data_IF_338295563688
#
_entry.id   IF_338295563688
#
_cell.length_a   1.000
_cell.length_b   1.000
_cell.length_c   1.000
_cell.angle_alpha   90.00
_cell.angle_beta   90.00
_cell.angle_gamma   90.00
#
_symmetry.space_group_name_H-M   'P 1'
#
loop_
_entity.id
_entity.type
_entity.pdbx_description
1 polymer ?
#
# COMPACT_ATOMS: atom_id res chain seq x y z
N UNK A 1 13.01 52.95 6.69
CA UNK A 1 13.54 52.06 7.31
C UNK A 1 14.46 51.36 6.32
N UNK A 2 15.83 51.14 6.65
CA UNK A 2 16.60 50.28 5.34
C UNK A 2 16.62 48.83 5.87
N UNK A 3 16.05 47.53 5.45
CA UNK A 3 15.69 46.37 5.74
C UNK A 3 17.52 45.88 5.67
N UNK A 4 17.65 45.58 6.82
CA UNK A 4 19.60 44.82 6.30
C UNK A 4 19.66 43.62 5.49
N UNK A 5 20.48 43.71 4.49
CA UNK A 5 20.66 43.16 3.88
C UNK A 5 20.68 41.37 4.21
N UNK A 6 21.58 41.45 5.31
CA UNK A 6 22.54 40.09 6.03
C UNK A 6 21.19 39.17 7.16
N UNK A 7 19.40 40.21 7.39
CA UNK A 7 18.62 39.43 7.79
C UNK A 7 17.96 38.35 6.73
N UNK A 8 17.50 39.17 5.45
CA UNK A 8 17.42 38.40 4.18
C UNK A 8 18.34 36.59 3.83
N UNK A 9 19.39 37.03 4.15
CA UNK A 9 20.29 35.91 3.82
C UNK A 9 20.14 34.65 4.70
N UNK A 10 20.29 35.16 5.83
CA UNK A 10 19.76 33.99 6.93
C UNK A 10 18.56 33.60 7.45
N UNK A 11 17.14 34.23 6.57
CA UNK A 11 16.41 33.53 6.45
C UNK A 11 16.13 32.68 5.49
N UNK A 12 16.73 32.92 4.35
CA UNK A 12 17.10 32.02 3.22
C UNK A 12 17.68 30.53 3.27
N UNK A 13 18.91 31.07 4.38
CA UNK A 13 19.54 29.42 4.67
C UNK A 13 18.98 28.81 5.65
N UNK A 14 18.31 29.29 6.76
CA UNK A 14 17.09 28.74 7.41
C UNK A 14 16.11 27.86 6.60
N UNK A 15 15.26 28.91 5.96
CA UNK A 15 14.36 28.28 4.99
C UNK A 15 14.85 27.03 4.26
N UNK A 16 16.07 27.07 3.71
CA UNK A 16 17.11 26.00 2.55
C UNK A 16 17.61 24.82 3.62
N UNK A 17 17.36 25.00 4.73
CA UNK A 17 17.93 24.00 5.96
C UNK A 17 16.70 23.44 6.32
N UNK A 18 16.16 24.25 6.39
CA UNK A 18 14.36 23.37 7.38
C UNK A 18 13.50 22.80 6.07
N UNK A 19 14.03 22.78 4.74
CA UNK A 19 13.33 22.02 3.63
C UNK A 19 14.07 21.01 3.45
N UNK A 20 15.52 21.03 3.77
CA UNK A 20 16.56 20.10 3.23
C UNK A 20 15.96 18.79 4.60
N UNK A 21 15.85 19.36 5.76
CA UNK A 21 15.47 18.44 6.72
C UNK A 21 14.30 17.24 6.78
N UNK A 22 13.36 18.25 6.47
CA UNK A 22 12.25 18.19 5.92
C UNK A 22 12.30 16.77 4.71
N UNK A 23 12.62 17.54 3.46
CA UNK A 23 13.42 15.93 2.74
C UNK A 23 14.54 15.00 3.44
N UNK A 24 15.09 15.17 3.88
CA UNK A 24 16.10 14.03 4.49
C UNK A 24 14.63 12.91 5.31
N UNK A 25 13.86 13.67 6.20
CA UNK A 25 12.70 13.22 7.21
C UNK A 25 12.20 12.19 6.55
N UNK A 26 12.02 12.56 5.49
CA UNK A 26 11.06 11.84 4.81
C UNK A 26 11.46 10.95 3.54
N UNK A 27 12.86 11.02 2.93
CA UNK A 27 13.67 9.83 2.56
C UNK A 27 14.10 8.66 3.58
N UNK A 28 14.29 8.81 4.81
CA UNK A 28 14.11 7.74 5.88
C UNK A 28 13.45 7.84 6.56
N UNK A 29 12.10 7.92 6.03
CA UNK A 29 10.79 6.85 6.62
C UNK A 29 10.25 5.63 6.69
N UNK A 30 10.70 5.03 7.36
CA UNK A 30 10.21 3.23 7.12
C UNK A 30 9.45 2.85 5.89
N UNK A 31 8.53 3.26 6.21
CA UNK A 31 7.51 3.23 4.34
C UNK A 31 8.48 3.16 3.06
N UNK A 32 8.82 4.25 2.93
CA UNK A 32 9.89 4.72 2.28
C UNK A 32 10.90 3.52 2.04
N UNK A 33 11.79 3.33 2.85
CA UNK A 33 13.30 2.43 3.31
C UNK A 33 12.90 0.81 2.42
N UNK A 34 11.48 0.77 3.38
CA UNK A 34 10.54 -0.72 2.79
C UNK A 34 10.64 -0.84 1.45
N UNK A 35 10.15 0.22 0.56
CA UNK A 35 9.55 0.81 -0.81
C UNK A 35 10.44 0.29 -1.46
N UNK A 36 11.71 1.07 -1.32
CA UNK A 36 12.62 1.06 -2.33
C UNK A 36 13.86 -0.45 -1.46
N UNK A 37 13.58 -0.98 -0.36
CA UNK A 37 14.60 -2.28 -0.48
C UNK A 37 13.46 -3.15 -1.54
N UNK A 38 11.85 -3.19 -1.26
CA UNK A 38 11.28 -4.33 -2.55
C UNK A 38 11.68 -3.95 -3.76
N UNK A 39 11.41 -2.98 -4.41
CA UNK A 39 11.95 -2.34 -5.78
C UNK A 39 13.87 -2.70 -5.97
N UNK A 40 14.49 -2.68 -5.10
CA UNK A 40 15.91 -3.06 -5.34
C UNK A 40 16.11 -4.94 -5.50
N UNK A 41 14.97 -5.60 -4.72
CA UNK A 41 14.94 -6.82 -4.51
C UNK A 41 14.17 -7.46 -5.46
N UNK A 42 12.90 -7.20 -6.10
CA UNK A 42 12.37 -7.47 -7.46
C UNK A 42 12.09 -6.41 -8.54
N UNK A 43 11.77 -7.40 -9.60
CA UNK A 43 11.39 -6.35 -10.58
C UNK A 43 9.59 -6.33 -10.67
N UNK A 44 8.85 -5.60 -10.10
CA UNK A 44 8.03 -5.77 -9.30
C UNK A 44 6.11 -5.22 -10.53
N UNK A 45 7.32 -4.52 -11.17
CA UNK A 45 6.29 -4.36 -12.45
C UNK A 45 5.93 -5.48 -13.72
N UNK A 46 7.23 -6.39 -13.52
CA UNK A 46 6.92 -7.73 -13.98
C UNK A 46 5.78 -8.90 -13.78
N UNK A 47 5.29 -8.61 -11.86
CA UNK A 47 4.64 -9.41 -11.79
C UNK A 47 3.18 -9.25 -12.40
N UNK A 48 2.69 -9.99 -12.77
CA UNK A 48 1.41 -10.35 -13.00
C UNK A 48 -0.17 -10.00 -12.58
N UNK A 49 -0.88 -9.85 -12.78
CA UNK A 49 -2.42 -9.76 -11.95
C UNK A 49 -2.38 -11.21 -11.56
N UNK A 50 -2.49 -12.08 -11.33
CA UNK A 50 -2.94 -13.30 -10.39
C UNK A 50 -2.07 -13.32 -9.45
N UNK A 51 -0.73 -13.29 -9.40
CA UNK A 51 -0.08 -12.98 -8.47
C UNK A 51 -0.04 -12.28 -7.88
N UNK A 52 -0.45 -10.81 -8.23
CA UNK A 52 -0.65 -9.88 -7.29
C UNK A 52 -1.53 -9.84 -6.29
N UNK A 53 -2.64 -10.43 -7.00
CA UNK A 53 -4.49 -10.98 -6.11
C UNK A 53 -3.49 -11.65 -5.15
N UNK A 54 -2.98 -12.75 -5.24
CA UNK A 54 -2.38 -13.93 -4.66
C UNK A 54 -1.70 -13.43 -2.96
N UNK A 55 -1.04 -12.76 -3.55
CA UNK A 55 0.14 -11.61 -2.58
C UNK A 55 -0.77 -10.50 -1.89
N UNK A 56 -1.72 -9.95 -2.27
CA UNK A 56 -2.49 -8.98 -1.84
C UNK A 56 -3.28 -9.74 -1.04
N UNK A 57 -4.48 -11.11 -0.96
CA UNK A 57 -4.74 -11.56 -0.53
C UNK A 57 -4.21 -12.30 0.83
N UNK A 58 -3.08 -13.07 0.48
CA UNK A 58 -2.29 -13.68 1.48
C UNK A 58 -1.74 -12.74 2.22
N UNK A 59 -1.87 -11.16 2.12
CA UNK A 59 -1.30 -10.20 3.14
C UNK A 59 -2.18 -9.84 3.91
N UNK A 60 -3.66 -9.37 3.57
CA UNK A 60 -4.69 -9.21 4.00
C UNK A 60 -4.65 -10.15 5.72
N UNK A 61 -4.83 -11.78 4.84
CA UNK A 61 -5.47 -12.63 5.80
C UNK A 61 -4.00 -12.99 6.87
N UNK A 62 -2.80 -12.83 6.35
CA UNK A 62 -2.10 -13.88 7.35
C UNK A 62 -1.21 -12.36 7.63
N UNK A 63 -1.02 -11.07 7.11
CA UNK A 63 -0.27 -10.05 8.26
C UNK A 63 -1.33 -9.35 8.53
N UNK A 64 -2.04 -8.42 8.17
CA UNK A 64 -2.94 -7.52 8.41
C UNK A 64 -3.67 -8.28 9.46
N UNK A 65 -4.56 -9.03 8.72
CA UNK A 65 -5.47 -9.48 10.29
C UNK A 65 -5.20 -10.00 11.27
N UNK A 66 -4.17 -10.28 11.05
CA UNK A 66 -3.42 -11.45 12.18
C UNK A 66 -2.46 -10.21 13.15
N UNK A 67 -2.42 -8.74 12.94
CA UNK A 67 -1.92 -8.15 13.76
C UNK A 67 -2.82 -7.21 14.89
N UNK A 68 -2.15 -7.52 15.81
CA UNK A 68 -3.03 -6.69 16.98
C UNK A 68 -3.28 -5.34 17.30
N UNK A 69 -2.75 -4.79 16.78
CA UNK A 69 -2.39 -3.21 16.48
C UNK A 69 -3.83 -3.14 15.48
N UNK A 70 -4.08 -3.80 14.58
CA UNK A 70 -5.30 -3.56 13.54
C UNK A 70 -6.44 -3.81 14.74
N UNK A 71 -6.52 -5.51 15.05
CA UNK A 71 -7.93 -5.36 15.95
C UNK A 71 -8.03 -4.76 17.35
N UNK A 72 -6.66 -3.80 17.62
CA UNK A 72 -7.09 -2.66 18.89
C UNK A 72 -7.52 -1.69 18.51
N UNK A 73 -7.54 -1.14 17.14
CA UNK A 73 -8.04 0.13 16.16
C UNK A 73 -9.08 0.09 15.25
N UNK A 74 -9.23 -0.79 14.77
CA UNK A 74 -10.09 -0.96 13.87
C UNK A 74 -11.56 -1.61 14.33
N UNK A 75 -13.05 -1.02 14.17
CA UNK A 75 -14.19 -1.95 14.13
C UNK A 75 -14.33 -3.37 13.70
N UNK A 76 -14.98 -4.27 14.72
CA UNK A 76 -14.84 -5.57 14.22
C UNK A 76 -15.95 -5.39 12.65
N UNK A 77 -16.69 -4.58 12.61
CA UNK A 77 -17.26 -4.78 10.89
C UNK A 77 -16.53 -4.50 9.97
N UNK A 78 -15.22 -3.99 9.97
CA UNK A 78 -14.60 -3.18 8.94
C UNK A 78 -13.49 -4.33 8.70
N UNK A 79 -12.83 -5.10 10.13
CA UNK A 79 -12.12 -6.68 9.93
C UNK A 79 -13.28 -7.50 9.30
N UNK A 80 -14.33 -7.71 9.86
CA UNK A 80 -15.43 -8.21 8.84
C UNK A 80 -15.15 -8.34 7.49
N UNK A 81 -15.33 -7.16 6.95
CA UNK A 81 -15.62 -6.50 5.57
C UNK A 81 -14.35 -6.81 4.77
N UNK A 82 -12.69 -7.16 5.34
CA UNK A 82 -11.65 -7.55 4.95
C UNK A 82 -11.76 -8.87 4.90
N UNK A 83 -12.02 -9.79 5.60
CA UNK A 83 -12.33 -11.29 5.87
C UNK A 83 -13.20 -11.79 4.38
N UNK A 84 -14.08 -11.09 4.35
CA UNK A 84 -15.20 -10.83 3.01
C UNK A 84 -14.66 -10.92 2.20
N UNK A 85 -13.58 -9.93 1.33
CA UNK A 85 -13.16 -9.02 0.82
C UNK A 85 -11.96 -10.03 0.19
N UNK A 86 -11.06 -10.81 1.19
CA UNK A 86 -10.33 -12.14 1.01
C UNK A 86 -10.86 -12.98 0.37
N UNK A 87 -12.16 -13.31 0.97
CA UNK A 87 -12.95 -14.95 0.17
C UNK A 87 -13.43 -14.42 -0.86
N UNK A 88 -13.84 -13.44 -1.53
CA UNK A 88 -14.54 -12.53 -2.88
C UNK A 88 -13.09 -12.72 -4.04
N UNK A 89 -12.02 -12.46 -3.28
CA UNK A 89 -10.76 -12.83 -4.18
C UNK A 89 -10.30 -14.05 -4.37
N UNK A 90 -10.11 -14.82 -3.52
CA UNK A 90 -10.15 -16.12 -3.93
C UNK A 90 -11.04 -17.06 -5.08
N UNK A 91 -12.57 -16.28 -4.39
CA UNK A 91 -13.82 -16.57 -5.60
C UNK A 91 -13.19 -16.18 -6.89
N UNK A 92 -12.67 -15.28 -6.82
CA UNK A 92 -12.48 -14.52 -8.39
C UNK A 92 -11.29 -15.47 -8.88
N UNK A 93 -10.05 -14.90 -8.05
CA UNK A 93 -8.90 -16.22 -8.51
C UNK A 93 -9.16 -17.58 -9.50
N UNK A 94 -10.59 -18.43 -8.43
CA UNK A 94 -11.13 -19.84 -8.82
C UNK A 94 -12.30 -19.74 -10.06
N UNK A 95 -12.05 -18.55 -11.06
CA UNK A 95 -13.28 -18.19 -11.95
C UNK A 95 -14.66 -18.83 -11.21
N UNK A 96 -15.04 -18.57 -10.15
CA UNK A 96 -16.20 -18.55 -9.33
C UNK A 96 -17.53 -17.05 -9.26
N UNK A 97 -16.23 -16.46 -8.67
CA UNK A 97 -16.70 -14.97 -9.07
C UNK A 97 -16.41 -14.52 -10.50
N UNK A 98 -17.28 -13.75 -10.88
CA UNK A 98 -17.11 -13.15 -11.84
C UNK A 98 -16.23 -11.49 -11.95
N UNK A 99 -15.52 -10.91 -12.68
CA UNK A 99 -14.71 -9.46 -12.62
C UNK A 99 -15.82 -8.03 -12.13
N UNK A 100 -16.94 -8.62 -12.71
CA UNK A 100 -18.25 -7.75 -12.62
C UNK A 100 -18.49 -7.67 -11.47
N UNK A 101 -18.88 -8.88 -10.76
CA UNK A 101 -19.41 -9.06 -9.02
C UNK A 101 -17.86 -8.39 -8.06
N UNK A 102 -16.63 -8.77 -8.36
CA UNK A 102 -15.50 -8.32 -7.83
C UNK A 102 -15.29 -6.67 -8.00
N UNK A 103 -16.20 -5.96 -9.35
CA UNK A 103 -16.13 -4.51 -9.30
C UNK A 103 -17.25 -4.14 -8.35
N UNK A 104 -18.39 -4.43 -8.59
CA UNK A 104 -19.20 -4.14 -7.45
C UNK A 104 -18.83 -4.47 -6.16
N UNK A 105 -18.04 -5.54 -5.94
CA UNK A 105 -17.68 -5.05 -4.57
C UNK A 105 -16.91 -4.24 -4.19
N UNK A 106 -16.07 -3.74 -5.27
CA UNK A 106 -14.87 -3.01 -5.29
C UNK A 106 -16.25 -1.10 -5.07
N UNK A 107 -16.99 -1.15 -5.78
CA UNK A 107 -17.68 -0.06 -5.69
C UNK A 107 -18.64 0.20 -4.25
N UNK A 108 -18.39 -0.44 -3.69
CA UNK A 108 -19.16 -1.40 -2.04
C UNK A 108 -18.07 -0.99 -0.81
N UNK A 109 -16.74 -1.38 -1.11
CA UNK A 109 -16.34 -0.94 -0.53
C UNK A 109 -15.42 0.44 -0.43
N UNK A 110 -15.32 0.90 -1.63
CA UNK A 110 -15.34 2.92 -1.75
C UNK A 110 -16.16 3.30 -0.93
N UNK A 111 -17.88 3.04 -1.36
CA UNK A 111 -18.54 3.69 -0.53
C UNK A 111 -18.26 3.75 1.16
N UNK A 112 -18.11 2.96 1.64
CA UNK A 112 -17.58 2.37 3.10
C UNK A 112 -16.10 3.29 3.58
N UNK A 113 -15.39 3.56 2.33
CA UNK A 113 -13.92 3.73 2.53
C UNK A 113 -14.30 5.65 2.55
N UNK A 114 -15.24 6.33 1.97
CA UNK A 114 -15.68 7.61 1.99
C UNK A 114 -16.52 7.93 2.85
N UNK A 115 -17.21 6.97 3.45
CA UNK A 115 -17.89 7.36 4.68
C UNK A 115 -17.25 7.42 6.09
N UNK A 116 -16.00 7.28 5.99
CA UNK A 116 -15.34 6.73 7.32
C UNK A 116 -14.70 8.17 7.67
N UNK A 117 -14.58 8.71 8.94
CA UNK A 117 -14.51 9.66 9.72
C UNK A 117 -12.54 10.07 10.35
N UNK A 118 -12.58 8.20 10.72
CA UNK A 118 -11.29 8.52 10.65
C UNK A 118 -10.34 7.96 9.95
N UNK A 119 -9.13 8.95 10.30
CA UNK A 119 -7.71 8.39 9.47
C UNK A 119 -7.33 6.85 8.99
N UNK A 120 -7.49 6.35 10.62
CA UNK A 120 -7.37 4.94 10.57
C UNK A 120 -8.16 3.90 9.86
N UNK A 121 -9.35 4.20 9.43
CA UNK A 121 -10.21 3.22 8.78
C UNK A 121 -10.23 3.39 7.70
N UNK A 122 -9.93 4.90 7.26
CA UNK A 122 -9.52 5.24 5.78
C UNK A 122 -8.66 4.25 5.40
N UNK A 123 -7.41 4.07 6.30
CA UNK A 123 -5.80 4.04 6.13
C UNK A 123 -6.54 2.26 5.58
N UNK A 124 -7.36 1.57 6.28
CA UNK A 124 -7.67 0.33 6.47
C UNK A 124 -8.79 -0.18 5.54
N UNK A 125 -9.34 0.34 5.12
CA UNK A 125 -10.29 0.23 3.81
C UNK A 125 -9.62 0.84 2.48
N UNK A 126 -8.34 0.93 2.48
CA UNK A 126 -7.61 1.29 1.42
C UNK A 126 -6.58 0.41 1.10
N UNK A 127 -6.45 -0.58 2.12
CA UNK A 127 -5.50 -1.66 1.97
C UNK A 127 -6.42 -2.59 1.22
N UNK A 128 -7.29 -2.56 1.83
CA UNK A 128 -8.51 -4.07 1.20
C UNK A 128 -8.43 -3.48 -0.10
N UNK A 129 -9.04 -2.54 -0.83
CA UNK A 129 -9.57 -2.26 -2.15
C UNK A 129 -8.50 -2.15 -2.82
N UNK A 130 -6.74 -2.42 -2.60
CA UNK A 130 -5.95 -2.86 -3.56
C UNK A 130 -5.90 -4.13 -3.91
N UNK A 131 -7.03 -5.09 -2.99
CA UNK A 131 -7.05 -6.51 -3.23
C UNK A 131 -8.10 -6.86 -4.34
N UNK A 132 -8.76 -5.66 -4.09
CA UNK A 132 -10.28 -5.38 -5.31
C UNK A 132 -10.00 -5.15 -6.91
N UNK A 133 -9.11 -5.25 -7.42
CA UNK A 133 -8.61 -4.38 -8.81
C UNK A 133 -8.55 -5.56 -9.32
N UNK A 134 -9.77 -5.33 -10.77
CA UNK A 134 -10.20 -6.14 -11.52
C UNK A 134 -8.93 -6.43 -12.58
N UNK A 135 -9.08 -7.21 -13.20
CA UNK A 135 -8.08 -7.69 -14.81
C UNK A 135 -7.82 -6.48 -15.93
N UNK A 136 -9.13 -6.12 -16.14
CA UNK A 136 -9.04 -5.09 -17.56
C UNK A 136 -8.46 -3.80 -16.39
N UNK A 137 -8.99 -3.47 -15.31
CA UNK A 137 -8.19 -2.32 -14.96
C UNK A 137 -6.55 -2.51 -14.92
N UNK A 138 -5.98 -3.62 -14.44
CA UNK A 138 -4.74 -3.97 -14.35
C UNK A 138 -4.13 -4.19 -16.00
N UNK A 139 -4.82 -4.44 -16.90
CA UNK A 139 -4.37 -4.77 -18.33
C UNK A 139 -4.54 -3.67 -19.21
N UNK A 140 -5.48 -2.90 -19.34
CA UNK A 140 -5.87 -1.40 -19.55
C UNK A 140 -4.66 -0.42 -19.94
N UNK A 141 -3.86 -0.91 -20.60
CA UNK A 141 -2.74 -0.24 -21.36
C UNK A 141 -2.94 1.01 -21.68
N UNK A 142 -3.95 2.00 -21.46
CA UNK A 142 -4.07 3.16 -22.62
C UNK A 142 -4.39 4.60 -21.75
N UNK A 143 -4.26 4.65 -20.68
CA UNK A 143 -4.61 6.09 -19.99
C UNK A 143 -4.38 6.04 -18.71
N UNK A 144 -5.05 4.83 -17.88
CA UNK A 144 -5.13 4.73 -16.47
C UNK A 144 -4.83 3.65 -15.78
N UNK A 145 -3.45 2.54 -16.30
CA UNK A 145 -2.97 1.22 -15.38
C UNK A 145 -2.73 1.45 -14.31
N UNK A 146 -3.41 1.24 -13.28
CA UNK A 146 -2.54 1.10 -12.06
C UNK A 146 -1.46 -0.44 -12.39
N UNK A 147 -0.09 0.07 -12.35
CA UNK A 147 0.83 -0.52 -12.03
C UNK A 147 1.16 -1.29 -10.88
N UNK A 148 1.90 -2.28 -11.01
CA UNK A 148 2.06 -3.05 -9.12
C UNK A 148 2.34 -2.08 -8.56
N UNK A 149 3.36 -1.06 -8.95
CA UNK A 149 4.19 -0.01 -8.07
C UNK A 149 2.95 0.10 -7.31
N UNK A 150 1.69 0.88 -8.18
CA UNK A 150 0.92 1.63 -7.78
C UNK A 150 -0.13 1.32 -6.75
N UNK A 151 0.58 -0.01 -6.59
CA UNK A 151 -0.42 -0.83 -5.62
C UNK A 151 0.29 -1.33 -4.28
N UNK A 152 1.77 -1.94 -4.51
CA UNK A 152 2.23 -2.16 -3.59
C UNK A 152 2.83 -1.36 -2.38
N UNK A 153 3.29 0.07 -3.36
CA UNK A 153 4.35 0.79 -2.21
C UNK A 153 3.30 1.63 -1.71
N UNK A 154 2.24 2.52 -1.88
CA UNK A 154 1.30 2.71 -1.39
C UNK A 154 0.69 1.94 -0.33
N UNK A 155 0.53 0.70 -0.23
CA UNK A 155 0.29 -0.33 0.96
C UNK A 155 1.49 0.30 1.75
N UNK A 156 2.71 0.25 1.77
CA UNK A 156 3.73 0.48 3.07
C UNK A 156 3.50 1.63 3.43
N UNK A 157 2.71 2.83 2.46
CA UNK A 157 2.55 3.96 3.53
C UNK A 157 1.62 3.40 4.49
N UNK A 158 0.06 3.71 3.99
CA UNK A 158 -1.28 2.88 4.44
C UNK A 158 -1.00 2.05 5.81
N UNK A 159 0.33 0.99 5.74
CA UNK A 159 0.42 -0.05 6.73
C UNK A 159 1.40 0.58 8.16
N UNK A 160 2.41 1.82 7.23
CA UNK A 160 3.03 2.90 8.19
C UNK A 160 2.07 3.63 9.11
N UNK A 161 1.19 4.18 8.93
CA UNK A 161 -0.28 4.95 8.96
C UNK A 161 -1.07 4.33 10.11
N UNK A 162 -1.36 3.04 9.67
CA UNK A 162 -1.62 1.93 10.65
C UNK A 162 -1.14 1.83 12.29
N UNK A 163 0.36 1.07 12.07
CA UNK A 163 0.80 0.34 13.60
C UNK A 163 2.32 0.80 12.70
N UNK A 164 2.64 2.04 12.33
CA UNK A 164 4.06 2.48 12.03
C UNK A 164 4.99 1.61 11.62
N UNK A 165 6.35 1.76 12.36
CA UNK A 165 7.81 1.24 11.25
C UNK A 165 7.07 -0.72 12.07
N UNK A 166 7.14 -1.45 12.47
CA UNK A 166 6.84 -2.58 12.57
C UNK A 166 5.39 -3.54 11.92
N UNK A 167 5.15 -2.84 11.65
CA UNK A 167 4.24 -3.55 10.48
C UNK A 167 4.75 -3.40 9.26
N UNK A 168 5.39 -2.06 9.12
CA UNK A 168 5.92 -2.11 7.51
C UNK A 168 7.08 -3.53 7.23
N UNK A 169 7.79 -3.49 8.68
CA UNK A 169 8.61 -4.37 8.95
C UNK A 169 8.00 -6.00 8.26
N UNK A 170 6.67 -6.28 8.99
CA UNK A 170 6.21 -7.29 9.26
C UNK A 170 5.75 -7.23 7.38
N UNK A 171 5.37 -6.19 6.68
CA UNK A 171 4.89 -6.88 5.25
C UNK A 171 6.12 -6.89 4.35
N UNK A 172 7.46 -6.15 4.71
CA UNK A 172 8.62 -6.12 3.56
C UNK A 172 9.21 -8.11 3.67
N UNK A 173 8.76 -8.53 5.25
CA UNK A 173 9.62 -9.70 5.46
C UNK A 173 8.73 -10.51 4.94
N UNK A 174 7.17 -10.18 4.79
CA UNK A 174 6.00 -11.48 3.94
C UNK A 174 6.24 -11.28 2.67
N UNK A 175 6.33 -10.00 1.83
CA UNK A 175 6.90 -9.78 0.34
C UNK A 175 7.94 -10.49 0.15
N UNK A 176 9.37 -10.44 0.78
CA UNK A 176 10.72 -11.13 0.34
C UNK A 176 10.41 -12.62 0.46
N UNK A 177 10.15 -12.82 1.24
CA UNK A 177 9.86 -14.80 1.73
C UNK A 177 8.54 -15.32 0.98
N UNK A 178 7.60 -14.34 0.25
CA UNK A 178 6.38 -14.85 -0.31
C UNK A 178 6.57 -15.51 -1.85
N UNK A 179 6.32 -16.76 -1.76
CA UNK A 179 6.88 -18.20 -2.42
C UNK A 179 6.45 -17.65 -3.96
N UNK A 180 5.38 -16.38 -4.67
CA UNK A 180 4.97 -16.12 -5.46
C UNK A 180 6.06 -15.19 -6.29
N UNK A 181 6.24 -14.64 -5.16
CA UNK A 181 7.57 -13.73 -5.68
C UNK A 181 8.85 -13.86 -6.19
N UNK A 182 9.26 -14.69 -5.76
CA UNK A 182 10.69 -15.80 -5.91
C UNK A 182 11.12 -15.58 -7.50
N UNK A 183 10.32 -15.97 -8.67
CA UNK A 183 10.64 -15.50 -9.66
C UNK A 183 10.35 -14.47 -10.82
N UNK A 184 10.46 -13.35 -9.49
CA UNK A 184 10.47 -11.86 -9.66
C UNK A 184 11.85 -11.37 -9.08
N UNK A 185 12.53 -11.84 -8.20
CA UNK A 185 13.90 -11.62 -8.03
C UNK A 185 14.69 -11.09 -9.38
N UNK A 186 15.53 -9.94 -8.85
CA UNK A 186 16.67 -9.24 -9.62
C UNK A 186 17.06 -10.28 -9.55
N UNK A 187 18.11 -10.96 -10.46
CA UNK A 187 19.39 -11.51 -10.24
C UNK A 187 20.99 -10.49 -10.22
N UNK A 188 21.26 -9.83 -9.06
CA UNK A 188 22.22 -9.14 -9.32
C UNK A 188 23.38 -9.89 -9.99
N UNK A 189 24.12 -9.99 -11.54
CA UNK A 189 24.90 -10.12 -11.95
C UNK A 189 26.63 -9.93 -11.70
#
# INVERSE_FOLDING_TARGET
>A
MIACASCSHVLKILESATVMEVKMAEVNRPDVIAGRELTNTFDIDAINYYDLQIITHDFIKNVLLSSPCIHNQIPDTLIQLAENTCRKILLNLSNVLSDEELKEERIRVWEIHDSQASSYERNFTQLILGGLIDEEQFTDTLENCATVSDILLPTFFNVYKLCGEELCKKYLEFLVNHPTLRKYRIEHV
#
